data_IF_885716548872
#
_entry.id   IF_885716548872
#
_cell.length_a   1.000
_cell.length_b   1.000
_cell.length_c   1.000
_cell.angle_alpha   90.00
_cell.angle_beta   90.00
_cell.angle_gamma   90.00
#
_symmetry.space_group_name_H-M   'P 1'
#
loop_
_entity.id
_entity.type
_entity.pdbx_description
1 polymer ?
#
# COMPACT_ATOMS: atom_id res chain seq x y z
N UNK A 1 -22.93 -81.37 59.63
CA UNK A 1 -21.42 -81.33 59.02
C UNK A 1 -21.79 -80.37 57.65
N UNK A 2 -23.26 -79.47 57.55
CA UNK A 2 -23.40 -78.51 56.51
C UNK A 2 -22.78 -77.29 56.71
N UNK A 3 -22.19 -77.25 57.87
CA UNK A 3 -21.77 -75.27 58.30
C UNK A 3 -20.17 -75.29 57.70
N UNK A 4 -19.42 -76.60 57.81
CA UNK A 4 -18.10 -76.18 57.22
C UNK A 4 -18.29 -76.22 55.70
N UNK A 5 -19.52 -76.84 54.70
CA UNK A 5 -19.15 -76.87 53.62
C UNK A 5 -19.84 -75.80 52.68
N UNK A 6 -20.92 -74.78 53.57
CA UNK A 6 -20.77 -73.62 53.14
C UNK A 6 -19.82 -72.21 53.18
N UNK A 7 -19.24 -72.46 54.22
CA UNK A 7 -18.19 -71.78 54.46
C UNK A 7 -17.18 -71.99 53.11
N UNK A 8 -16.54 -73.02 53.05
CA UNK A 8 -15.73 -73.26 51.92
C UNK A 8 -16.25 -72.91 50.66
N UNK A 9 -17.19 -72.98 50.12
CA UNK A 9 -18.08 -72.45 48.83
C UNK A 9 -18.30 -71.10 48.90
N UNK A 10 -18.27 -70.15 50.12
CA UNK A 10 -18.21 -68.48 50.37
C UNK A 10 -17.01 -68.51 50.15
N UNK A 11 -15.71 -69.14 50.68
CA UNK A 11 -14.54 -68.77 50.40
C UNK A 11 -13.95 -68.94 49.18
N UNK A 12 -14.60 -69.46 48.36
CA UNK A 12 -13.88 -70.06 47.23
C UNK A 12 -14.51 -69.13 45.96
N UNK A 13 -15.83 -68.39 46.11
CA UNK A 13 -16.83 -67.11 45.65
C UNK A 13 -15.78 -65.78 45.40
N UNK A 14 -15.33 -65.65 47.06
CA UNK A 14 -14.86 -64.26 47.46
C UNK A 14 -12.87 -64.45 46.53
N UNK A 15 -13.21 -65.25 46.52
CA UNK A 15 -11.36 -65.91 45.92
C UNK A 15 -11.69 -65.56 44.47
N UNK A 16 -12.53 -66.07 43.43
CA UNK A 16 -12.99 -66.10 42.34
C UNK A 16 -13.15 -64.19 41.48
N UNK A 17 -13.98 -63.82 42.84
CA UNK A 17 -14.21 -62.52 42.31
C UNK A 17 -12.93 -61.69 42.56
N UNK A 18 -12.62 -61.80 43.63
CA UNK A 18 -10.52 -61.07 44.04
C UNK A 18 -9.72 -60.87 42.46
N UNK A 19 -10.19 -62.59 41.89
CA UNK A 19 -9.06 -62.69 41.00
C UNK A 19 -9.22 -62.00 39.69
N UNK A 20 -10.79 -62.12 39.28
CA UNK A 20 -11.33 -61.57 37.88
C UNK A 20 -10.91 -59.72 37.84
N UNK A 21 -11.40 -59.16 39.02
CA UNK A 21 -11.28 -57.95 39.49
C UNK A 21 -9.46 -56.87 39.24
N UNK A 22 -8.58 -58.20 39.54
CA UNK A 22 -7.25 -57.74 39.19
C UNK A 22 -6.94 -58.04 38.09
N UNK A 23 -7.60 -59.01 36.85
CA UNK A 23 -7.50 -59.08 35.70
C UNK A 23 -7.34 -57.75 35.03
N UNK A 24 -8.90 -57.41 35.37
CA UNK A 24 -9.10 -56.38 34.67
C UNK A 24 -8.56 -55.26 34.35
N UNK A 25 -8.28 -54.84 35.89
CA UNK A 25 -7.24 -53.68 36.56
C UNK A 25 -5.96 -53.41 35.29
N UNK A 26 -5.45 -55.06 35.57
CA UNK A 26 -4.15 -55.32 34.36
C UNK A 26 -4.15 -54.79 32.77
N UNK A 27 -5.38 -55.44 32.37
CA UNK A 27 -5.65 -54.99 31.32
C UNK A 27 -6.06 -53.72 30.93
N UNK A 28 -6.71 -52.62 32.04
CA UNK A 28 -6.70 -51.03 32.20
C UNK A 28 -5.16 -50.49 32.09
N UNK A 29 -4.33 -51.36 32.92
CA UNK A 29 -2.79 -50.62 32.80
C UNK A 29 -2.29 -50.84 31.64
N UNK A 30 -2.28 -51.80 30.56
CA UNK A 30 -1.70 -52.50 29.33
C UNK A 30 -2.67 -51.65 28.19
N UNK A 31 -3.56 -51.33 28.27
CA UNK A 31 -4.31 -50.17 27.64
C UNK A 31 -3.87 -48.98 27.49
N UNK A 32 -3.32 -48.30 28.74
CA UNK A 32 -2.68 -46.94 29.10
C UNK A 32 -1.26 -46.56 28.94
N UNK A 33 -0.57 -47.84 28.70
CA UNK A 33 0.33 -47.57 28.25
C UNK A 33 1.01 -47.90 27.17
N UNK A 34 -0.34 -48.54 26.53
CA UNK A 34 -0.14 -48.68 24.75
C UNK A 34 -0.38 -47.10 23.98
N UNK A 35 -1.37 -46.30 24.66
CA UNK A 35 -2.09 -45.05 24.73
C UNK A 35 -0.37 -44.32 24.43
N UNK A 36 -0.07 -44.72 25.58
CA UNK A 36 1.31 -43.86 25.61
C UNK A 36 2.52 -44.13 24.80
N UNK A 37 2.21 -45.36 24.51
CA UNK A 37 3.72 -45.98 23.30
C UNK A 37 3.07 -45.53 21.94
N UNK A 38 1.85 -45.09 21.98
CA UNK A 38 1.38 -44.74 20.58
C UNK A 38 2.09 -42.98 20.16
N UNK A 39 1.58 -42.42 21.18
CA UNK A 39 2.00 -41.00 21.68
C UNK A 39 3.67 -40.59 21.62
N UNK A 40 4.76 -41.68 21.84
CA UNK A 40 5.57 -41.54 21.85
C UNK A 40 6.35 -41.65 20.67
N UNK A 41 5.33 -43.05 19.36
CA UNK A 41 5.56 -43.40 18.20
C UNK A 41 5.82 -42.66 17.52
N UNK A 42 4.74 -41.75 17.48
CA UNK A 42 3.95 -40.69 16.55
C UNK A 42 5.42 -39.22 16.31
N UNK A 43 5.60 -39.95 15.40
CA UNK A 43 6.64 -38.57 14.75
C UNK A 43 6.42 -37.32 15.08
N UNK A 44 5.56 -36.85 14.61
CA UNK A 44 4.98 -35.64 14.29
C UNK A 44 4.46 -34.99 15.82
N UNK A 45 4.36 -36.02 16.76
CA UNK A 45 4.08 -35.40 18.39
C UNK A 45 5.73 -36.04 19.16
N UNK A 46 6.96 -36.38 18.43
CA UNK A 46 8.06 -36.30 19.25
C UNK A 46 8.53 -35.42 19.95
N UNK A 47 8.71 -35.74 20.90
CA UNK A 47 9.53 -34.63 21.96
C UNK A 47 8.02 -33.24 22.93
N UNK A 48 6.68 -33.51 21.89
CA UNK A 48 6.12 -32.85 22.54
C UNK A 48 5.31 -33.30 24.08
N UNK A 49 4.80 -32.16 25.18
CA UNK A 49 4.26 -32.69 26.07
C UNK A 49 5.20 -33.55 27.00
N UNK A 50 6.29 -33.29 26.93
CA UNK A 50 7.26 -34.55 27.98
C UNK A 50 7.13 -34.24 28.90
N UNK A 51 6.66 -33.36 29.38
CA UNK A 51 6.51 -33.32 30.85
C UNK A 51 5.41 -34.01 31.49
N UNK A 52 4.42 -34.17 30.63
CA UNK A 52 3.08 -34.84 30.97
C UNK A 52 2.89 -36.19 30.73
N UNK A 53 3.53 -36.71 29.49
CA UNK A 53 3.97 -37.77 29.48
C UNK A 53 4.86 -38.89 30.36
N UNK A 54 6.03 -38.04 31.14
CA UNK A 54 6.91 -37.98 32.02
C UNK A 54 5.53 -38.48 33.31
N UNK A 55 4.63 -37.99 33.76
CA UNK A 55 3.70 -37.51 34.61
C UNK A 55 2.72 -38.65 34.16
N UNK A 56 2.43 -39.29 33.29
CA UNK A 56 1.65 -40.18 32.98
C UNK A 56 2.12 -41.48 33.25
N UNK A 57 3.30 -41.73 33.11
CA UNK A 57 4.23 -42.72 33.11
C UNK A 57 4.25 -43.14 34.61
N UNK A 58 4.80 -41.90 35.73
CA UNK A 58 4.83 -42.06 36.84
C UNK A 58 3.21 -42.37 37.48
N UNK A 59 2.13 -42.21 36.88
CA UNK A 59 1.34 -42.43 37.20
C UNK A 59 0.53 -43.99 37.04
N UNK A 60 0.99 -44.47 35.92
CA UNK A 60 0.65 -45.92 35.39
C UNK A 60 1.41 -46.60 35.98
N UNK A 61 3.08 -46.53 36.53
CA UNK A 61 3.86 -47.37 37.34
C UNK A 61 3.36 -47.32 39.14
N UNK A 62 2.63 -46.28 39.25
CA UNK A 62 1.83 -46.19 40.83
C UNK A 62 0.69 -47.11 41.09
N UNK A 63 0.06 -47.16 39.85
CA UNK A 63 -1.02 -48.36 40.08
C UNK A 63 -0.73 -49.83 40.33
N UNK A 64 0.89 -50.34 39.84
CA UNK A 64 1.58 -51.40 40.58
C UNK A 64 1.68 -51.58 41.45
N UNK A 65 2.01 -50.70 42.40
CA UNK A 65 2.66 -50.48 43.49
C UNK A 65 1.06 -50.10 44.81
N UNK A 66 0.32 -49.72 43.86
CA UNK A 66 -1.05 -49.18 44.86
C UNK A 66 -1.75 -50.63 45.69
N UNK A 67 -2.08 -50.24 47.12
CA UNK A 67 -2.64 -51.33 47.64
C UNK A 67 -4.37 -51.34 46.86
N UNK A 68 -5.00 -52.91 46.92
CA UNK A 68 -6.14 -53.07 46.30
C UNK A 68 -7.29 -52.33 46.78
N UNK A 69 -7.74 -51.84 47.88
CA UNK A 69 -8.30 -50.80 48.13
C UNK A 69 -8.25 -49.12 47.21
N UNK A 70 -6.87 -49.04 47.52
CA UNK A 70 -6.04 -47.69 46.54
C UNK A 70 -6.21 -47.87 45.04
N UNK A 71 -6.29 -49.08 44.22
CA UNK A 71 -6.22 -49.24 43.50
C UNK A 71 -6.88 -49.03 42.12
N UNK A 72 -8.37 -48.75 42.02
CA UNK A 72 -9.33 -48.43 41.29
C UNK A 72 -9.18 -46.49 41.29
N UNK A 73 -8.69 -45.88 42.20
CA UNK A 73 -8.63 -44.65 42.42
C UNK A 73 -6.79 -44.33 41.42
N UNK A 74 -6.18 -45.48 41.93
CA UNK A 74 -4.70 -44.70 40.71
C UNK A 74 -4.77 -44.77 39.73
N UNK A 75 -5.63 -46.04 39.11
CA UNK A 75 -5.89 -46.02 37.64
C UNK A 75 -6.64 -44.86 37.28
N UNK A 76 -7.70 -44.47 38.03
CA UNK A 76 -8.37 -43.15 37.29
C UNK A 76 -7.38 -41.98 37.30
N UNK A 77 -6.67 -42.01 38.15
CA UNK A 77 -5.08 -40.83 38.22
C UNK A 77 -4.77 -41.49 37.25
N UNK A 78 -3.94 -42.16 36.80
CA UNK A 78 -3.25 -42.50 35.42
C UNK A 78 -4.15 -42.51 34.33
N UNK A 79 -5.57 -42.49 33.97
CA UNK A 79 -6.22 -42.44 32.68
C UNK A 79 -6.37 -40.65 32.79
N UNK A 80 -6.20 -39.79 33.41
CA UNK A 80 -6.96 -38.90 33.33
C UNK A 80 -4.69 -38.31 33.38
N UNK A 81 -4.12 -38.75 33.60
CA UNK A 81 -2.57 -38.27 33.28
C UNK A 81 -2.47 -38.57 31.92
N UNK A 82 -2.67 -39.77 31.51
CA UNK A 82 -2.59 -40.13 29.67
C UNK A 82 -3.34 -39.23 28.86
N UNK A 83 -4.71 -38.84 29.63
CA UNK A 83 -5.53 -38.02 28.53
C UNK A 83 -4.95 -36.52 28.36
N UNK A 84 -4.05 -36.38 30.06
CA UNK A 84 -3.69 -34.97 29.78
C UNK A 84 -2.43 -34.66 29.00
N UNK A 85 -1.63 -35.72 28.90
CA UNK A 85 -0.47 -35.46 28.06
C UNK A 85 -1.15 -35.87 26.50
N UNK A 86 -1.72 -36.65 26.17
CA UNK A 86 -2.78 -36.95 25.15
C UNK A 86 -3.04 -35.14 24.22
N UNK A 87 -3.17 -34.58 25.44
CA UNK A 87 -4.48 -32.87 25.24
C UNK A 87 -2.82 -32.00 24.98
N UNK A 88 -2.19 -32.06 25.96
CA UNK A 88 -0.95 -31.13 25.97
C UNK A 88 -0.42 -31.35 24.45
N UNK A 89 0.08 -32.49 23.98
CA UNK A 89 0.84 -32.52 23.55
C UNK A 89 -0.06 -32.34 21.70
N UNK A 90 -1.49 -32.41 21.72
CA UNK A 90 -1.73 -31.62 20.47
C UNK A 90 -2.23 -29.91 20.60
N UNK A 91 -1.92 -29.44 21.76
CA UNK A 91 -1.84 -28.18 21.86
C UNK A 91 -0.61 -27.91 21.28
N UNK A 92 0.83 -28.28 21.56
CA UNK A 92 1.86 -28.21 21.57
C UNK A 92 1.98 -28.34 20.07
N UNK A 93 1.56 -29.47 19.45
CA UNK A 93 1.61 -29.13 17.71
C UNK A 93 0.42 -28.03 17.29
N UNK A 94 -0.55 -27.81 17.80
CA UNK A 94 -1.03 -27.13 17.23
C UNK A 94 -0.09 -25.31 17.39
N UNK A 95 0.29 -25.35 18.49
CA UNK A 95 0.93 -23.90 18.45
C UNK A 95 2.10 -23.92 17.94
N UNK A 96 3.04 -24.80 17.33
CA UNK A 96 3.87 -24.69 15.80
C UNK A 96 3.24 -24.29 14.73
N UNK A 97 2.03 -24.97 14.78
CA UNK A 97 1.05 -25.11 13.09
C UNK A 97 0.72 -23.41 13.01
N UNK A 98 0.63 -22.85 14.18
CA UNK A 98 0.59 -21.37 14.27
C UNK A 98 1.57 -20.65 14.00
N UNK A 99 2.41 -20.61 14.69
CA UNK A 99 3.95 -20.13 15.05
C UNK A 99 4.52 -20.02 13.08
N UNK A 100 3.92 -21.38 12.35
CA UNK A 100 4.46 -21.78 11.17
C UNK A 100 3.63 -20.91 10.13
N UNK A 101 2.25 -20.49 10.21
CA UNK A 101 1.53 -19.95 9.52
C UNK A 101 0.99 -18.75 9.62
N UNK A 102 2.05 -18.32 10.80
CA UNK A 102 1.90 -16.70 11.04
C UNK A 102 3.54 -16.33 10.44
N UNK A 103 4.41 -17.13 10.47
CA UNK A 103 6.22 -16.85 9.66
C UNK A 103 5.30 -16.60 7.91
N UNK A 104 4.74 -17.87 7.06
CA UNK A 104 4.35 -17.79 6.50
C UNK A 104 3.54 -16.25 5.82
N UNK A 105 2.12 -16.11 6.57
CA UNK A 105 1.69 -15.01 6.64
C UNK A 105 2.58 -13.32 6.50
N UNK A 106 3.36 -13.26 7.36
CA UNK A 106 4.55 -12.33 7.52
C UNK A 106 5.31 -12.17 6.12
N UNK A 107 5.61 -13.42 5.80
CA UNK A 107 6.72 -13.07 4.11
C UNK A 107 5.49 -12.95 3.34
N UNK A 108 4.59 -13.34 3.05
CA UNK A 108 3.53 -13.15 1.92
C UNK A 108 2.74 -11.21 2.25
N UNK A 109 3.28 -10.62 3.42
CA UNK A 109 2.36 -9.66 3.85
C UNK A 109 3.38 -8.27 3.18
N UNK A 110 5.15 -9.18 3.60
CA UNK A 110 6.33 -8.31 2.81
C UNK A 110 6.21 -8.03 1.59
N UNK A 111 6.43 -9.42 0.82
CA UNK A 111 5.88 -9.18 -0.54
C UNK A 111 5.26 -8.51 -0.83
N UNK A 112 3.86 -8.87 -0.74
CA UNK A 112 2.80 -7.79 -1.54
C UNK A 112 3.01 -6.32 -0.85
N UNK A 113 3.36 -5.53 0.08
CA UNK A 113 4.13 -4.48 0.49
C UNK A 113 5.33 -3.77 -0.37
N UNK A 114 6.07 -5.10 -0.68
CA UNK A 114 7.25 -4.45 -1.87
C UNK A 114 6.74 -4.52 -3.28
N UNK A 115 5.84 -5.14 -3.56
CA UNK A 115 5.35 -4.83 -4.89
C UNK A 115 4.22 -3.64 -5.15
N UNK A 116 3.61 -3.27 -4.01
CA UNK A 116 2.95 -1.96 -3.76
C UNK A 116 3.83 -0.80 -3.41
N UNK A 117 5.20 -0.94 -2.97
CA UNK A 117 5.84 -0.11 -2.79
C UNK A 117 6.72 0.36 -3.84
N UNK A 118 6.48 -0.87 -5.06
CA UNK A 118 7.54 -0.39 -6.37
C UNK A 118 6.30 0.25 -7.81
N UNK A 119 5.06 -0.50 -7.16
CA UNK A 119 3.31 0.39 -8.12
C UNK A 119 3.98 1.96 -8.13
N UNK A 120 4.01 2.57 -6.29
CA UNK A 120 3.53 3.73 -5.61
C UNK A 120 4.76 3.93 -6.67
N UNK A 121 5.85 3.54 -6.70
CA UNK A 121 7.51 4.15 -7.26
C UNK A 121 7.17 4.72 -8.63
N UNK A 122 6.57 3.91 -9.31
CA UNK A 122 6.19 3.91 -11.12
C UNK A 122 5.31 4.89 -11.39
N UNK A 123 4.08 5.11 -10.09
CA UNK A 123 3.18 5.72 -10.28
C UNK A 123 3.36 7.76 -10.64
N UNK A 124 4.47 7.57 -8.97
CA UNK A 124 5.25 8.82 -8.55
C UNK A 124 6.08 9.16 -9.80
N UNK A 125 7.17 8.15 -9.97
CA UNK A 125 7.81 8.77 -11.37
C UNK A 125 6.72 8.99 -12.83
N UNK A 126 5.66 8.44 -12.92
CA UNK A 126 5.04 8.71 -13.77
C UNK A 126 4.23 10.07 -13.86
N UNK A 127 4.39 10.41 -12.59
CA UNK A 127 3.32 11.89 -12.49
C UNK A 127 4.72 12.50 -12.60
N UNK A 128 5.25 12.66 -12.21
CA UNK A 128 6.85 13.21 -12.30
C UNK A 128 7.39 13.70 -13.53
N UNK A 129 7.20 12.53 -14.61
CA UNK A 129 7.40 12.94 -15.68
C UNK A 129 6.74 13.85 -16.22
N UNK A 130 5.19 13.90 -16.08
CA UNK A 130 3.96 14.17 -16.67
C UNK A 130 3.74 15.69 -16.05
N UNK A 131 3.94 15.92 -14.97
CA UNK A 131 4.56 17.43 -14.41
C UNK A 131 5.42 17.93 -15.29
N UNK A 132 6.86 17.49 -15.46
CA UNK A 132 7.67 17.83 -16.36
C UNK A 132 7.57 18.35 -17.47
N UNK A 133 6.81 17.68 -18.49
CA UNK A 133 5.86 17.96 -19.62
C UNK A 133 5.50 18.88 -19.79
N UNK A 134 4.29 19.15 -19.09
CA UNK A 134 3.26 20.25 -18.57
C UNK A 134 4.52 21.50 -18.43
N UNK A 135 5.64 21.03 -17.67
CA UNK A 135 6.06 22.68 -17.16
C UNK A 135 7.11 23.69 -18.50
N UNK A 136 7.41 22.34 -19.23
CA UNK A 136 8.28 22.51 -20.46
C UNK A 136 6.88 22.60 -21.62
N UNK A 137 5.78 22.33 -22.07
CA UNK A 137 4.93 22.88 -22.95
C UNK A 137 4.69 24.07 -22.58
N UNK A 138 4.63 24.90 -21.13
CA UNK A 138 4.01 25.93 -20.82
C UNK A 138 5.14 27.05 -21.05
N UNK A 139 6.16 26.72 -20.72
CA UNK A 139 7.54 27.06 -21.11
C UNK A 139 7.26 27.53 -22.62
N UNK A 140 7.64 26.79 -23.46
CA UNK A 140 7.77 26.50 -25.30
C UNK A 140 5.78 27.68 -25.22
N UNK A 141 4.68 27.61 -24.77
CA UNK A 141 3.79 28.76 -25.09
C UNK A 141 4.36 29.98 -24.23
N UNK A 142 4.88 29.93 -23.44
CA UNK A 142 4.96 31.34 -23.06
C UNK A 142 6.20 32.16 -24.07
N UNK A 143 7.03 31.33 -24.15
CA UNK A 143 7.92 31.75 -25.32
C UNK A 143 6.97 32.10 -26.84
N UNK A 144 6.11 31.61 -27.31
CA UNK A 144 5.94 31.57 -28.35
C UNK A 144 5.16 32.94 -28.42
N UNK A 145 4.01 32.86 -27.07
CA UNK A 145 3.50 34.24 -26.78
C UNK A 145 4.31 35.52 -27.19
N UNK A 146 5.47 35.37 -26.24
CA UNK A 146 6.33 36.73 -26.49
C UNK A 146 7.04 36.88 -27.45
N UNK A 147 7.19 36.08 -28.57
CA UNK A 147 7.68 36.32 -29.94
C UNK A 147 6.87 36.60 -30.76
N UNK A 148 5.51 36.24 -30.12
CA UNK A 148 4.32 36.82 -31.75
C UNK A 148 3.79 38.11 -30.81
N UNK A 149 3.61 38.60 -29.65
CA UNK A 149 4.12 39.84 -28.92
C UNK A 149 4.71 40.85 -29.57
N UNK A 150 6.50 40.40 -29.74
CA UNK A 150 7.31 41.07 -30.47
C UNK A 150 7.23 41.48 -32.09
N UNK A 151 6.65 40.55 -32.58
CA UNK A 151 6.53 40.51 -34.00
C UNK A 151 4.89 41.77 -34.06
N UNK A 152 4.01 41.57 -33.49
CA UNK A 152 2.83 42.43 -33.44
C UNK A 152 3.78 44.14 -33.07
N UNK A 153 4.33 44.01 -32.12
CA UNK A 153 5.17 45.44 -31.83
C UNK A 153 5.72 45.98 -33.32
N UNK A 154 6.61 44.83 -33.39
CA UNK A 154 7.29 45.61 -35.13
C UNK A 154 6.42 46.10 -36.30
N UNK A 155 5.41 44.93 -35.94
CA UNK A 155 4.60 45.71 -37.54
C UNK A 155 3.62 46.81 -36.98
N UNK A 156 3.24 47.19 -35.78
CA UNK A 156 3.05 48.59 -34.97
C UNK A 156 3.85 49.38 -35.21
N UNK A 157 5.05 49.02 -35.57
CA UNK A 157 6.14 50.08 -35.46
C UNK A 157 6.29 50.46 -36.87
N UNK A 158 6.53 49.84 -37.74
CA UNK A 158 6.72 49.35 -39.71
C UNK A 158 5.51 50.62 -40.01
N UNK A 159 3.78 50.50 -39.20
CA UNK A 159 2.74 50.57 -39.81
C UNK A 159 3.01 52.61 -39.43
N UNK A 160 3.19 52.44 -38.24
CA UNK A 160 3.62 54.10 -38.01
C UNK A 160 4.53 55.00 -38.11
N UNK A 161 5.36 53.99 -38.86
CA UNK A 161 6.93 54.85 -39.73
C UNK A 161 6.13 54.72 -40.99
N UNK A 162 5.61 54.33 -41.77
CA UNK A 162 4.90 54.60 -42.97
C UNK A 162 3.86 55.14 -43.40
N UNK A 163 3.19 55.27 -41.91
CA UNK A 163 2.22 56.71 -41.74
C UNK A 163 2.67 58.24 -41.40
N UNK A 164 4.00 58.08 -40.80
CA UNK A 164 4.44 59.12 -40.40
C UNK A 164 5.29 59.49 -41.76
N UNK A 165 6.19 59.25 -42.81
CA UNK A 165 6.23 59.24 -43.53
C UNK A 165 5.07 59.63 -44.91
N UNK A 166 3.71 59.29 -44.64
CA UNK A 166 2.88 59.79 -45.80
C UNK A 166 2.27 61.09 -45.25
N UNK A 167 2.33 61.34 -43.85
CA UNK A 167 1.95 62.76 -43.34
C UNK A 167 3.00 63.74 -43.40
N UNK A 168 4.40 63.50 -43.30
CA UNK A 168 5.48 64.40 -44.00
C UNK A 168 4.73 64.55 -45.23
N UNK A 169 5.22 63.54 -46.22
CA UNK A 169 4.70 64.36 -47.52
C UNK A 169 3.83 64.69 -47.82
N UNK A 170 2.50 64.58 -46.99
CA UNK A 170 1.56 65.81 -47.36
C UNK A 170 1.57 67.05 -46.97
N UNK A 171 1.99 67.39 -45.85
CA UNK A 171 3.00 68.49 -44.92
C UNK A 171 3.94 68.89 -46.07
N UNK A 172 4.96 68.57 -46.87
CA UNK A 172 5.50 69.05 -47.41
C UNK A 172 4.31 69.46 -48.84
N UNK A 173 4.25 68.72 -49.51
CA UNK A 173 2.92 68.96 -50.60
C UNK A 173 2.34 70.50 -50.50
N UNK A 174 1.72 70.53 -49.12
CA UNK A 174 0.69 71.54 -48.82
C UNK A 174 1.31 73.13 -48.66
N UNK A 175 2.78 72.82 -47.98
CA UNK A 175 4.02 74.00 -48.01
C UNK A 175 4.28 74.53 -49.43
N UNK A 176 4.21 73.35 -50.82
CA UNK A 176 4.52 73.81 -51.98
C UNK A 176 3.50 74.26 -52.86
N UNK A 177 2.24 74.00 -52.15
CA UNK A 177 0.83 74.65 -52.62
C UNK A 177 0.61 75.93 -51.89
N UNK A 178 1.25 76.47 -51.08
CA UNK A 178 0.88 77.78 -50.29
C UNK A 178 2.15 78.38 -51.17
N UNK A 179 3.54 78.26 -51.23
CA UNK A 179 4.46 79.12 -51.86
C UNK A 179 3.96 79.15 -52.45
N UNK A 180 3.28 78.29 -53.97
CA UNK A 180 2.89 78.31 -55.11
C UNK A 180 1.74 79.63 -55.19
N UNK A 181 0.77 79.64 -54.52
CA UNK A 181 -0.19 80.28 -53.88
C UNK A 181 0.23 81.68 -53.83
N UNK A 182 1.46 82.00 -53.35
CA UNK A 182 1.86 83.46 -52.45
C UNK A 182 2.56 83.42 -53.65
N UNK A 183 3.55 83.25 -54.88
CA UNK A 183 3.49 83.13 -55.95
C UNK A 183 2.66 83.93 -57.02
N UNK A 184 1.75 82.94 -56.88
CA UNK A 184 0.60 83.55 -57.98
C UNK A 184 -0.30 84.76 -57.20
N UNK A 185 0.03 84.93 -56.08
CA UNK A 185 -0.44 86.66 -55.40
C UNK A 185 0.14 87.55 -55.70
N UNK A 186 1.61 87.22 -55.86
CA UNK A 186 2.64 88.15 -55.68
C UNK A 186 2.92 88.21 -57.54
N UNK A 187 2.61 87.34 -58.44
CA UNK A 187 2.52 87.97 -60.06
C UNK A 187 0.98 88.74 -60.01
N UNK A 188 0.23 88.14 -59.32
CA UNK A 188 -1.75 89.27 -59.29
C UNK A 188 -1.32 90.47 -59.02
N UNK A 189 -0.36 90.92 -58.13
CA UNK A 189 -0.10 92.14 -57.41
C UNK A 189 0.83 92.75 -58.28
N UNK A 190 1.62 91.84 -59.25
CA UNK A 190 2.45 92.64 -60.39
C UNK A 190 2.16 93.04 -61.58
N UNK A 191 0.86 92.18 -61.32
CA UNK A 191 0.24 92.65 -62.99
C UNK A 191 -1.17 93.50 -62.48
N UNK A 192 -0.96 93.80 -61.16
CA UNK A 192 -1.89 95.23 -60.84
C UNK A 192 -1.08 96.44 -60.52
N UNK A 193 -0.27 96.60 -60.55
CA UNK A 193 0.85 97.98 -60.41
C UNK A 193 1.35 98.84 -61.22
N UNK A 194 0.54 98.29 -62.58
CA UNK A 194 1.01 99.33 -63.68
C UNK A 194 -0.30 99.81 -65.20
N UNK A 195 -1.07 100.83 -64.27
CA UNK A 195 -0.54 102.02 -64.71
C UNK A 195 -1.76 103.02 -63.57
N UNK A 196 -0.87 104.11 -63.32
CA UNK A 196 -1.34 105.24 -62.66
C UNK A 196 -0.38 106.26 -62.09
N UNK A 197 0.31 107.00 -63.19
CA UNK A 197 -0.14 108.46 -63.31
C UNK A 197 0.44 108.72 -64.57
N UNK A 198 -0.37 110.37 -65.03
CA UNK A 198 -0.39 111.77 -64.90
C UNK A 198 -1.10 112.63 -65.81
N UNK A 199 -1.68 113.58 -65.21
CA UNK A 199 -2.04 114.78 -66.03
C UNK A 199 -1.46 115.88 -66.54
N UNK A 200 -1.27 116.76 -67.96
CA UNK A 200 -1.20 118.00 -67.81
C UNK A 200 -0.71 117.72 -69.50
N UNK A 201 -1.74 118.71 -69.99
CA UNK A 201 -2.04 120.21 -70.61
C UNK A 201 -0.87 120.78 -71.58
N UNK A 202 -1.45 120.55 -72.57
CA UNK A 202 -1.55 122.60 -73.66
C UNK A 202 -1.65 121.60 -75.03
N UNK A 203 -2.63 123.17 -75.02
CA UNK A 203 -3.55 123.60 -76.54
C UNK A 203 -2.09 124.65 -77.30
N UNK A 204 -2.68 124.51 -78.76
CA UNK A 204 -3.66 124.72 -79.60
C UNK A 204 -3.15 123.94 -80.62
#
# INVERSE_FOLDING_TARGET
>A
MIRPLLMIAFAALLAVAGTARAADDDADVARLNQRLQQLDDNLSLAGMASYERLQARQAIERVATARSRDRANALYVADRRVETAEIAARIEQGRREVDRLERERSEMLVEASRREAERARREAEHLRIQTQIHAEEAEHLRLAAEQEAAARQQAEGVLNDVAGAQAAKLRAARKRQAELARREAELMSAGGNVDKPESKSSKP
#
